data_IF_333097264473
#
_entry.id   IF_333097264473
#
_cell.length_a   1.000
_cell.length_b   1.000
_cell.length_c   1.000
_cell.angle_alpha   90.00
_cell.angle_beta   90.00
_cell.angle_gamma   90.00
#
_symmetry.space_group_name_H-M   'P 1'
#
loop_
_entity.id
_entity.type
_entity.pdbx_description
1 polymer ?
#
# COMPACT_ATOMS: atom_id res chain seq x y z
N UNK A 1 1.68 17.98 16.65
CA UNK A 1 1.58 17.05 17.45
C UNK A 1 2.39 15.67 16.71
N UNK A 2 2.66 15.54 16.50
CA UNK A 2 3.90 13.82 15.88
C UNK A 2 3.19 12.56 16.52
N UNK A 3 2.36 11.99 16.35
CA UNK A 3 2.30 10.55 16.16
C UNK A 3 3.69 9.63 16.70
N UNK A 4 3.99 8.82 17.56
CA UNK A 4 5.21 8.07 18.02
C UNK A 4 5.09 6.66 17.11
N UNK A 5 5.84 6.78 16.03
CA UNK A 5 6.01 5.26 15.21
C UNK A 5 6.74 4.56 15.56
N UNK A 6 5.45 3.32 15.85
CA UNK A 6 6.25 2.10 16.24
C UNK A 6 7.07 1.42 14.92
N UNK A 7 6.64 1.58 13.99
CA UNK A 7 7.53 0.97 12.92
C UNK A 7 7.32 1.05 11.66
N UNK A 8 8.02 0.73 10.66
CA UNK A 8 7.90 0.79 9.12
C UNK A 8 7.58 -0.11 8.98
N UNK A 9 6.67 -0.25 7.53
CA UNK A 9 6.70 -1.51 6.66
C UNK A 9 6.39 -1.56 5.80
N UNK A 10 7.30 -2.07 4.76
CA UNK A 10 7.58 -2.03 3.04
C UNK A 10 6.83 -3.32 2.29
N UNK A 11 5.88 -2.90 1.67
CA UNK A 11 5.61 -3.88 1.13
C UNK A 11 5.04 -3.87 -0.30
N UNK A 12 5.02 -4.62 -1.28
CA UNK A 12 4.94 -4.24 -2.94
C UNK A 12 3.39 -5.28 -3.01
N UNK A 13 2.37 -4.06 -3.57
CA UNK A 13 0.92 -4.90 -4.29
C UNK A 13 0.58 -4.41 -5.53
N UNK A 14 -0.42 -5.17 -6.21
CA UNK A 14 -0.36 -5.20 -6.98
C UNK A 14 -1.59 -3.97 -7.23
N UNK A 15 -1.05 -2.59 -8.26
CA UNK A 15 -2.66 -1.89 -8.15
C UNK A 15 -3.40 -2.36 -8.35
N UNK A 16 -4.88 -1.91 -7.94
CA UNK A 16 -6.22 -2.21 -8.30
C UNK A 16 -6.33 -3.91 -7.68
N UNK A 17 -5.60 -4.50 -7.31
CA UNK A 17 -5.81 -5.76 -6.91
C UNK A 17 -4.94 -6.22 -5.31
N UNK A 18 -5.30 -5.45 -4.58
CA UNK A 18 -4.84 -5.67 -3.32
C UNK A 18 -5.43 -6.22 -2.55
N UNK A 19 -4.97 -7.74 -2.30
CA UNK A 19 -5.84 -9.15 -1.65
C UNK A 19 -4.22 -9.51 -0.42
N UNK A 20 -5.66 -9.63 0.72
CA UNK A 20 -4.66 -9.84 2.09
C UNK A 20 -4.18 -11.41 2.24
N UNK A 21 -3.06 -10.95 1.56
CA UNK A 21 -2.07 -12.20 0.53
C UNK A 21 -1.64 -12.78 1.88
N UNK A 22 -0.56 -13.36 1.61
CA UNK A 22 0.66 -13.94 2.67
C UNK A 22 1.64 -12.98 3.44
N UNK A 23 2.43 -11.82 2.15
CA UNK A 23 3.20 -10.79 2.53
C UNK A 23 2.32 -9.55 3.03
N UNK A 24 1.25 -9.57 2.76
CA UNK A 24 0.43 -8.10 3.96
C UNK A 24 -0.15 -8.37 4.93
N UNK A 25 -1.29 -9.75 5.35
CA UNK A 25 -2.14 -10.15 5.70
C UNK A 25 -1.25 -10.24 6.93
N UNK A 26 -0.22 -10.92 7.24
CA UNK A 26 0.74 -11.32 8.33
C UNK A 26 1.48 -9.80 8.57
N UNK A 27 1.84 -9.19 8.16
CA UNK A 27 2.70 -8.00 7.87
C UNK A 27 2.10 -6.55 9.20
N UNK A 28 0.88 -6.87 8.41
CA UNK A 28 -0.17 -6.12 8.69
C UNK A 28 -1.55 -6.13 10.14
N UNK A 29 -1.28 -7.44 10.19
CA UNK A 29 -2.21 -8.53 11.44
C UNK A 29 -1.08 -8.85 12.89
N UNK A 30 0.00 -8.94 12.78
CA UNK A 30 1.13 -9.19 13.23
C UNK A 30 1.13 -7.89 14.24
N UNK A 31 0.89 -6.88 13.62
CA UNK A 31 0.71 -5.00 13.81
C UNK A 31 -0.48 -4.44 14.69
N UNK A 32 -1.43 -5.53 14.49
CA UNK A 32 -3.16 -5.30 14.73
C UNK A 32 -3.79 -3.91 14.16
N UNK A 33 -3.00 -4.13 12.86
CA UNK A 33 -3.63 -2.87 12.08
C UNK A 33 -4.72 -3.55 10.87
N UNK A 34 -5.90 -3.12 10.66
CA UNK A 34 -6.85 -3.51 9.77
C UNK A 34 -6.28 -3.53 8.20
N UNK A 35 -6.13 -4.62 8.03
CA UNK A 35 -5.84 -5.50 6.66
C UNK A 35 -6.46 -4.94 5.61
N UNK A 36 -8.21 -5.22 5.99
CA UNK A 36 -9.17 -4.94 5.13
C UNK A 36 -9.19 -3.39 4.25
N UNK A 37 -9.03 -2.44 5.62
CA UNK A 37 -9.34 -1.33 5.60
C UNK A 37 -7.93 -0.64 4.44
N UNK A 38 -7.04 -0.85 4.86
CA UNK A 38 -5.63 -1.22 3.86
C UNK A 38 -5.80 -1.76 2.28
N UNK A 39 -6.33 -3.14 1.97
CA UNK A 39 -6.59 -3.09 0.97
C UNK A 39 -7.73 -2.32 0.13
N UNK A 40 -8.41 -1.36 1.00
CA UNK A 40 -10.08 -0.45 0.22
C UNK A 40 -8.75 0.61 -0.28
N UNK A 41 -8.34 1.22 0.94
CA UNK A 41 -7.82 2.52 0.90
C UNK A 41 -6.49 2.29 -0.43
N UNK A 42 -6.11 1.03 -0.85
CA UNK A 42 -5.16 0.83 -1.44
C UNK A 42 -5.86 1.04 -3.08
N UNK A 43 -7.03 0.05 -2.50
CA UNK A 43 -7.28 -0.13 -4.17
C UNK A 43 -7.91 1.52 -4.68
N UNK A 44 -8.79 2.54 -3.86
CA UNK A 44 -9.02 3.34 -3.91
C UNK A 44 -8.00 4.58 -4.78
N UNK A 45 -6.72 4.44 -3.83
CA UNK A 45 -5.41 4.94 -4.20
C UNK A 45 -4.95 4.56 -5.62
N UNK A 46 -5.01 3.72 -6.16
CA UNK A 46 -4.56 2.88 -6.88
C UNK A 46 -5.65 2.94 -8.04
N UNK A 47 -6.91 2.83 -8.20
CA UNK A 47 -7.61 3.19 -8.98
C UNK A 47 -7.62 3.85 -10.01
N UNK A 48 -6.93 4.77 -9.97
CA UNK A 48 -6.20 5.71 -11.04
C UNK A 48 -5.05 5.33 -11.79
N UNK A 49 -4.42 4.14 -11.14
CA UNK A 49 -3.42 3.69 -11.56
C UNK A 49 -3.39 2.08 -13.01
N UNK A 50 -3.42 1.41 -13.34
CA UNK A 50 -3.23 0.42 -13.88
C UNK A 50 -3.68 -0.69 -13.53
N UNK A 51 -4.70 -1.53 -13.26
CA UNK A 51 -4.73 -2.95 -12.28
C UNK A 51 -3.70 -4.06 -12.69
N UNK A 52 -3.11 -4.42 -11.41
CA UNK A 52 -2.28 -5.36 -11.61
C UNK A 52 -0.52 -4.45 -11.72
N UNK A 53 -0.34 -3.21 -11.76
CA UNK A 53 1.26 -3.04 -11.81
C UNK A 53 1.63 -3.09 -10.30
N UNK A 54 2.96 -3.41 -10.05
CA UNK A 54 3.27 -3.86 -8.75
C UNK A 54 4.11 -2.58 -8.24
N UNK A 55 2.63 -1.89 -7.32
CA UNK A 55 3.36 -0.91 -6.53
C UNK A 55 3.29 -0.71 -5.39
N UNK A 56 4.63 -0.19 -4.95
CA UNK A 56 5.18 -0.63 -3.57
C UNK A 56 4.70 0.76 -2.51
N UNK A 57 4.22 0.29 -1.19
CA UNK A 57 3.57 0.90 -0.76
C UNK A 57 4.25 0.47 0.48
N UNK A 58 4.69 2.20 1.40
CA UNK A 58 5.09 2.45 2.76
C UNK A 58 4.05 2.33 3.99
N UNK A 59 3.45 1.60 4.99
CA UNK A 59 2.68 1.88 5.73
C UNK A 59 3.76 2.08 7.31
N UNK A 60 3.34 3.06 7.59
CA UNK A 60 3.80 3.98 8.75
C UNK A 60 2.96 3.35 10.31
N UNK A 61 3.14 2.53 11.36
CA UNK A 61 2.08 2.37 12.29
C UNK A 61 2.85 3.12 13.11
N UNK A 62 1.46 3.36 13.92
CA UNK A 62 1.70 4.52 15.10
C UNK A 62 1.24 3.76 16.50
N UNK A 63 1.86 4.33 17.71
CA UNK A 63 1.45 3.40 18.90
C UNK A 63 -0.18 3.62 19.30
N UNK A 64 -1.15 4.10 18.76
CA UNK A 64 -2.33 4.46 19.00
C UNK A 64 -3.26 2.96 18.15
N UNK A 65 -2.10 2.20 17.57
CA UNK A 65 -2.83 1.44 16.56
C UNK A 65 -3.50 1.91 15.34
N UNK A 66 -3.32 3.43 15.19
CA UNK A 66 -3.42 3.61 13.76
C UNK A 66 -2.50 3.30 13.13
N UNK A 67 -2.79 3.42 11.44
CA UNK A 67 -1.55 3.67 10.46
C UNK A 67 -1.60 4.42 9.34
N UNK A 68 -0.85 4.97 9.22
CA UNK A 68 -1.06 5.54 7.50
C UNK A 68 -0.27 5.22 6.55
N UNK A 69 -0.34 5.11 5.12
CA UNK A 69 0.07 4.42 3.95
C UNK A 69 0.78 5.17 3.37
N UNK A 70 1.38 5.39 2.69
CA UNK A 70 2.18 6.01 1.57
C UNK A 70 2.28 5.39 0.43
N UNK A 71 1.73 5.38 -0.85
CA UNK A 71 1.85 4.21 -1.70
C UNK A 71 2.75 5.33 -2.42
N UNK A 72 3.82 4.64 -3.20
CA UNK A 72 4.23 5.25 -4.08
C UNK A 72 3.85 4.96 -5.19
N UNK A 73 3.81 6.21 -6.12
CA UNK A 73 3.05 6.10 -7.82
C UNK A 73 4.70 4.81 -8.42
N UNK A 74 3.38 4.16 -9.35
CA UNK A 74 4.36 3.76 -10.47
C UNK A 74 4.93 4.33 -10.86
N UNK A 75 6.11 4.25 -11.48
CA UNK A 75 7.48 4.78 -12.12
C UNK A 75 6.86 5.35 -13.24
N UNK A 76 7.16 6.52 -13.76
CA UNK A 76 6.11 7.20 -14.87
C UNK A 76 6.81 6.35 -16.47
N UNK A 77 7.67 5.66 -15.99
CA UNK A 77 8.22 4.76 -17.33
C UNK A 77 7.02 3.60 -17.71
N UNK A 78 6.30 3.26 -16.55
CA UNK A 78 5.48 2.48 -17.11
C UNK A 78 4.27 3.39 -18.20
N UNK A 79 3.70 4.38 -17.33
CA UNK A 79 2.57 5.18 -17.94
C UNK A 79 3.19 5.72 -19.14
N UNK A 80 4.50 5.98 -19.14
CA UNK A 80 5.03 6.22 -20.85
C UNK A 80 5.33 5.08 -21.59
N UNK A 81 5.75 3.86 -21.54
CA UNK A 81 5.51 3.07 -22.23
C UNK A 81 4.08 2.55 -22.87
N UNK A 82 3.35 2.60 -22.11
CA UNK A 82 2.30 2.15 -22.77
C UNK A 82 0.96 4.05 -23.14
N UNK A 83 1.70 5.06 -23.03
CA UNK A 83 1.26 5.95 -23.88
C UNK A 83 1.82 6.08 -25.48
N UNK A 84 3.17 5.42 -25.42
CA UNK A 84 3.76 5.33 -26.85
C UNK A 84 3.72 4.04 -27.29
N UNK A 85 2.62 3.44 -27.41
CA UNK A 85 1.96 2.44 -28.32
C UNK A 85 0.49 2.45 -28.68
#
# INVERSE_FOLDING_TARGET
MAKKVVGYIKLQVKAGQANPSPPVGPALGQRGLNIMEFCKAFNAATQKLEPGLPTPVIITAYSDRTFTFITKSTPATVLLKKAAG
#
